data_IF_343133681198
#
_entry.id   IF_343133681198
#
_cell.length_a   1.000
_cell.length_b   1.000
_cell.length_c   1.000
_cell.angle_alpha   90.00
_cell.angle_beta   90.00
_cell.angle_gamma   90.00
#
_symmetry.space_group_name_H-M   'P 1'
#
loop_
_entity.id
_entity.type
_entity.pdbx_description
1 polymer ?
#
# COMPACT_ATOMS: atom_id res chain seq x y z
N UNK A 1 -16.13 7.43 23.03
CA UNK A 1 -14.64 7.00 23.32
C UNK A 1 -13.70 6.57 22.23
N UNK A 2 -12.80 7.43 21.27
CA UNK A 2 -12.15 8.13 20.04
C UNK A 2 -11.01 7.24 20.21
N UNK A 3 -11.04 6.06 20.09
CA UNK A 3 -9.78 5.07 19.95
C UNK A 3 -9.30 6.22 18.52
N UNK A 4 -8.48 7.29 18.45
CA UNK A 4 -7.41 7.01 17.44
C UNK A 4 -5.93 6.62 17.82
N UNK A 5 -6.51 4.97 17.52
CA UNK A 5 -5.22 3.94 17.74
C UNK A 5 -4.26 4.61 16.83
N UNK A 6 -2.90 4.58 17.55
CA UNK A 6 -1.51 4.84 17.27
C UNK A 6 -1.17 4.25 15.86
N UNK A 7 -1.04 4.04 15.08
CA UNK A 7 -0.66 3.62 13.49
C UNK A 7 0.88 3.59 13.55
N UNK A 8 1.46 3.08 14.60
CA UNK A 8 2.66 3.00 14.59
C UNK A 8 2.79 1.34 14.62
N UNK A 9 4.09 0.83 14.58
CA UNK A 9 4.27 -0.71 14.19
C UNK A 9 4.27 -1.40 16.05
N UNK A 10 2.97 -2.34 16.39
CA UNK A 10 3.04 -2.94 17.41
C UNK A 10 4.26 -3.54 18.03
N UNK A 11 4.28 -3.71 19.12
CA UNK A 11 5.34 -4.94 19.78
C UNK A 11 4.90 -5.64 18.81
N UNK A 12 7.01 -6.48 18.91
CA UNK A 12 6.92 -7.70 18.21
C UNK A 12 6.31 -8.78 18.30
N UNK A 13 5.40 -9.16 19.23
CA UNK A 13 4.93 -10.10 19.99
C UNK A 13 3.35 -10.29 19.55
N UNK A 14 2.66 -9.00 19.02
CA UNK A 14 1.63 -8.92 18.65
C UNK A 14 1.16 -9.49 17.18
N UNK A 15 0.03 -10.10 17.29
CA UNK A 15 0.09 -10.46 15.76
C UNK A 15 0.04 -9.61 14.49
N UNK A 16 0.56 -9.83 13.41
CA UNK A 16 0.73 -9.46 12.39
C UNK A 16 -0.37 -8.38 11.51
N UNK A 17 -0.70 -7.68 11.39
CA UNK A 17 -1.68 -6.53 10.57
C UNK A 17 -2.12 -7.41 9.21
N UNK A 18 -0.65 -8.16 8.53
CA UNK A 18 -1.35 -8.86 7.10
C UNK A 18 -1.89 -9.66 7.05
N UNK A 19 -2.54 -10.36 8.14
CA UNK A 19 -3.36 -11.63 8.38
C UNK A 19 -2.74 -12.80 8.35
N UNK A 20 -1.45 -13.06 8.56
CA UNK A 20 -0.33 -14.71 8.45
C UNK A 20 -1.09 -15.40 9.55
N UNK A 21 -1.55 -14.84 10.87
CA UNK A 21 -1.03 -15.67 11.80
C UNK A 21 0.07 -15.64 12.59
N UNK A 22 0.97 -14.91 12.26
CA UNK A 22 2.77 -14.86 12.62
C UNK A 22 2.33 -13.70 13.32
N UNK A 23 2.95 -13.53 14.29
CA UNK A 23 3.47 -12.63 14.95
C UNK A 23 4.42 -11.35 14.26
N UNK A 24 4.12 -10.16 14.56
CA UNK A 24 4.85 -8.91 13.68
C UNK A 24 6.55 -9.23 13.68
N UNK A 25 7.00 -9.10 14.80
CA UNK A 25 8.02 -9.86 15.00
C UNK A 25 9.06 -10.82 14.22
N UNK A 26 8.64 -12.17 13.86
CA UNK A 26 8.94 -13.09 12.54
C UNK A 26 7.88 -12.73 10.97
N UNK A 27 6.95 -12.39 10.86
CA UNK A 27 6.23 -11.69 9.93
C UNK A 27 6.60 -10.75 8.87
N UNK A 28 6.44 -9.61 8.94
CA UNK A 28 6.58 -8.17 8.22
C UNK A 28 7.78 -7.07 8.63
N UNK A 29 8.22 -7.26 10.19
CA UNK A 29 9.32 -6.76 10.42
C UNK A 29 10.39 -6.90 9.93
N UNK A 30 10.70 -7.65 9.79
CA UNK A 30 12.15 -7.94 9.65
C UNK A 30 12.36 -7.03 7.73
N UNK A 31 11.16 -7.56 7.21
CA UNK A 31 11.38 -6.56 5.85
C UNK A 31 11.26 -4.85 5.76
N UNK A 32 10.55 -4.38 6.94
CA UNK A 32 10.42 -3.19 7.15
C UNK A 32 11.72 -2.80 7.33
N UNK A 33 12.80 -3.50 8.44
CA UNK A 33 13.75 -2.86 9.05
C UNK A 33 15.40 -3.10 8.07
N UNK A 34 14.54 -3.76 6.84
CA UNK A 34 15.46 -3.79 5.46
C UNK A 34 16.16 -4.93 4.69
N UNK A 35 14.92 -6.00 5.50
CA UNK A 35 15.19 -7.36 5.00
C UNK A 35 14.80 -7.48 3.65
N UNK A 36 14.99 -8.53 2.68
CA UNK A 36 14.75 -8.21 1.18
C UNK A 36 13.44 -9.40 1.32
N UNK A 37 11.88 -9.31 0.27
CA UNK A 37 11.20 -10.10 0.32
C UNK A 37 11.79 -11.45 -0.33
N UNK A 38 11.57 -12.58 0.25
CA UNK A 38 11.97 -14.08 -0.20
C UNK A 38 10.96 -14.15 -1.63
N UNK A 39 9.63 -13.56 -1.58
CA UNK A 39 8.39 -14.12 -2.40
C UNK A 39 8.05 -13.11 -2.65
N UNK A 40 6.91 -12.91 -3.45
CA UNK A 40 6.23 -11.45 -3.67
C UNK A 40 4.95 -11.64 -2.95
N UNK A 41 4.40 -12.77 -2.25
CA UNK A 41 3.31 -12.74 -1.34
C UNK A 41 3.85 -11.99 -0.14
N UNK A 42 5.20 -12.74 0.26
CA UNK A 42 6.26 -11.71 1.77
C UNK A 42 5.79 -10.17 1.16
N UNK A 43 6.27 -9.62 0.01
CA UNK A 43 6.44 -8.43 -0.03
C UNK A 43 5.00 -7.82 0.37
N UNK A 44 3.93 -8.07 -1.19
CA UNK A 44 2.85 -7.93 -0.86
C UNK A 44 2.08 -7.47 0.59
N UNK A 45 2.44 -8.57 1.43
CA UNK A 45 1.89 -8.60 3.09
C UNK A 45 2.97 -7.74 3.81
N UNK A 46 4.22 -7.21 3.99
CA UNK A 46 4.64 -6.33 4.04
C UNK A 46 4.09 -4.93 3.72
N UNK A 47 4.00 -4.65 2.60
CA UNK A 47 3.21 -3.41 1.75
C UNK A 47 1.94 -3.46 2.70
N UNK A 48 1.12 -3.89 2.89
CA UNK A 48 0.02 -3.79 3.24
C UNK A 48 0.07 -3.39 4.55
N UNK A 49 0.70 -3.98 5.47
CA UNK A 49 1.41 -4.00 7.11
C UNK A 49 1.94 -2.62 7.32
N UNK A 50 2.66 -2.36 5.89
CA UNK A 50 3.27 -0.61 5.79
C UNK A 50 1.88 0.54 5.79
N UNK A 51 1.23 0.22 5.03
CA UNK A 51 0.16 1.02 4.97
C UNK A 51 -0.77 1.06 6.39
N UNK A 52 -0.91 0.03 7.09
CA UNK A 52 -1.47 -0.14 8.33
C UNK A 52 -0.79 0.42 9.31
N UNK A 53 0.54 0.56 9.46
CA UNK A 53 1.59 1.01 10.70
C UNK A 53 2.17 2.32 9.83
N UNK A 54 1.90 3.01 8.99
CA UNK A 54 2.40 4.19 8.30
C UNK A 54 3.65 4.63 8.49
N UNK A 55 4.41 3.45 7.37
CA UNK A 55 5.28 3.06 7.17
C UNK A 55 6.36 3.60 5.47
N UNK A 56 5.94 4.96 5.67
CA UNK A 56 6.12 5.41 3.78
C UNK A 56 7.12 4.76 3.09
N UNK A 57 8.45 5.45 3.93
CA UNK A 57 10.13 5.04 3.50
C UNK A 57 9.79 3.11 3.42
N UNK A 58 9.06 1.87 3.59
CA UNK A 58 9.07 1.19 3.46
C UNK A 58 8.61 0.90 1.96
N UNK A 59 7.22 1.70 1.94
CA UNK A 59 6.45 1.45 0.74
C UNK A 59 6.89 2.48 -0.33
N UNK A 60 7.80 3.26 -0.40
CA UNK A 60 9.07 3.90 -1.84
C UNK A 60 10.02 3.21 -2.01
N UNK A 61 10.68 2.84 -1.08
CA UNK A 61 12.05 1.60 -1.34
C UNK A 61 11.84 0.17 -1.90
N UNK A 62 10.54 0.06 -1.65
CA UNK A 62 9.86 -1.15 -2.47
C UNK A 62 9.01 -1.14 -3.69
N UNK A 63 9.47 0.35 -4.41
CA UNK A 63 8.57 0.60 -6.08
C UNK A 63 10.10 -0.14 -6.67
N UNK A 64 9.24 -0.81 -8.19
CA UNK A 64 10.16 -1.28 -8.97
C UNK A 64 10.92 0.36 -9.45
N UNK A 65 9.96 1.01 -10.13
CA UNK A 65 10.57 2.08 -10.42
C UNK A 65 12.17 3.18 -9.59
N UNK A 66 11.69 2.72 -8.29
CA UNK A 66 13.09 3.51 -7.48
C UNK A 66 14.34 2.70 -7.12
N UNK A 67 13.92 1.12 -7.47
CA UNK A 67 14.82 -0.16 -7.37
C UNK A 67 15.68 0.06 -8.89
N UNK A 68 14.95 0.39 -10.17
CA UNK A 68 15.56 0.83 -11.40
C UNK A 68 16.74 2.24 -11.55
N UNK A 69 15.97 3.23 -10.83
CA UNK A 69 17.15 4.29 -10.41
C UNK A 69 17.96 4.15 -9.79
N UNK A 70 17.74 3.49 -8.94
CA UNK A 70 19.13 3.64 -7.67
C UNK A 70 20.38 1.91 -8.72
N UNK A 71 19.38 0.89 -9.52
CA UNK A 71 20.33 0.23 -10.24
C UNK A 71 21.24 0.79 -11.30
N UNK A 72 20.82 1.92 -11.84
CA UNK A 72 21.43 2.69 -12.97
C UNK A 72 22.42 4.10 -12.15
N UNK A 73 22.05 4.46 -11.61
CA UNK A 73 23.56 5.14 -10.10
C UNK A 73 24.17 4.27 -9.74
N UNK A 74 24.39 3.39 -9.72
CA UNK A 74 25.56 2.47 -9.21
C UNK A 74 25.96 1.32 -9.42
N UNK A 75 27.14 1.47 -10.18
CA UNK A 75 27.96 0.15 -11.05
C UNK A 75 27.47 -0.88 -10.07
N UNK A 76 26.86 -2.29 -11.06
CA UNK A 76 26.26 -3.42 -10.29
C UNK A 76 26.63 -4.26 -9.09
N UNK A 77 27.53 -4.19 -8.82
CA UNK A 77 28.98 -4.75 -7.80
C UNK A 77 27.99 -4.31 -6.73
N UNK A 78 27.37 -3.41 -6.12
CA UNK A 78 27.55 -2.30 -5.10
C UNK A 78 26.59 -2.92 -4.08
N UNK A 79 25.85 -3.47 -5.06
CA UNK A 79 24.10 -3.82 -4.61
C UNK A 79 23.86 -4.56 -3.47
N UNK A 80 24.44 -5.75 -3.31
CA UNK A 80 24.47 -6.91 -2.25
C UNK A 80 24.94 -6.20 -0.88
N UNK A 81 26.20 -5.14 -0.83
CA UNK A 81 27.04 -4.72 0.11
C UNK A 81 26.16 -3.73 0.82
N UNK A 82 25.77 -2.88 0.10
CA UNK A 82 25.76 -1.00 0.27
C UNK A 82 23.87 -0.66 0.94
N UNK A 83 23.43 -1.74 1.16
CA UNK A 83 21.58 -1.33 1.91
C UNK A 83 21.66 -1.07 2.78
N UNK A 84 22.89 -1.16 3.71
CA UNK A 84 22.98 -0.64 4.70
C UNK A 84 23.24 0.95 5.24
N UNK A 85 23.99 1.90 4.14
CA UNK A 85 24.14 3.09 4.33
C UNK A 85 24.12 4.30 3.25
N UNK A 86 22.66 3.92 2.46
CA UNK A 86 22.14 4.85 1.95
C UNK A 86 20.51 4.41 2.72
N UNK A 87 20.30 5.71 3.33
CA UNK A 87 18.95 5.81 4.17
C UNK A 87 17.82 6.44 3.04
N UNK A 88 17.60 5.72 2.09
CA UNK A 88 16.87 5.86 1.00
C UNK A 88 14.86 5.77 1.36
N UNK A 89 14.34 6.53 2.11
CA UNK A 89 13.13 7.17 1.93
C UNK A 89 13.28 7.46 0.92
N UNK A 90 11.58 7.31 0.54
CA UNK A 90 11.00 7.92 -0.47
C UNK A 90 11.66 9.65 -0.14
N UNK A 91 11.65 10.23 -1.50
CA UNK A 91 12.27 11.69 -1.93
C UNK A 91 10.72 12.70 -0.49
N UNK A 92 11.18 13.88 0.16
CA UNK A 92 10.31 14.44 0.86
C UNK A 92 8.81 14.66 0.34
N UNK A 93 8.62 14.46 -1.07
CA UNK A 93 7.47 14.58 -1.79
C UNK A 93 6.66 13.49 -1.82
N UNK A 94 7.33 12.40 -2.21
CA UNK A 94 6.94 11.36 -2.81
C UNK A 94 6.17 10.42 -1.70
N UNK A 95 7.26 11.00 -0.21
CA UNK A 95 6.75 10.56 1.27
C UNK A 95 5.69 11.38 1.57
N UNK A 96 5.39 12.63 1.26
CA UNK A 96 4.22 13.37 1.56
C UNK A 96 2.71 12.80 1.28
N UNK A 97 3.37 12.58 -0.10
CA UNK A 97 2.12 11.78 -0.91
C UNK A 97 1.59 10.55 -0.55
N UNK A 98 2.69 9.64 -0.12
CA UNK A 98 2.13 8.13 0.53
C UNK A 98 1.67 8.79 1.80
N UNK A 99 1.79 9.55 2.84
CA UNK A 99 0.99 9.74 3.61
C UNK A 99 0.14 10.52 4.15
N UNK A 100 -0.32 11.22 2.98
CA UNK A 100 -1.33 11.80 2.33
C UNK A 100 -2.10 10.67 2.28
N UNK A 101 -2.13 10.14 1.52
CA UNK A 101 -2.56 8.51 0.77
C UNK A 101 -3.35 7.19 2.12
N UNK A 102 -2.13 7.59 2.65
CA UNK A 102 -2.20 6.19 3.86
C UNK A 102 -3.17 7.32 5.03
N UNK A 103 -2.42 8.20 5.39
CA UNK A 103 -3.72 9.24 6.50
C UNK A 103 -5.10 9.06 6.14
N UNK A 104 -5.65 9.31 5.10
CA UNK A 104 -6.94 9.51 4.15
C UNK A 104 -7.67 7.49 4.91
N UNK A 105 -7.24 7.04 4.81
CA UNK A 105 -7.70 5.54 4.97
C UNK A 105 -6.96 4.32 6.12
N UNK A 106 -8.23 4.10 6.66
CA UNK A 106 -7.53 2.37 7.19
C UNK A 106 -8.10 1.12 6.58
N UNK A 107 -6.63 0.36 6.50
CA UNK A 107 -6.71 -0.69 5.68
C UNK A 107 -6.79 -1.98 6.92
N UNK A 108 -7.20 -3.06 6.47
CA UNK A 108 -7.73 -3.95 7.66
C UNK A 108 -8.33 -5.49 6.35
N UNK A 109 -8.01 -6.40 6.95
CA UNK A 109 -8.69 -8.20 6.79
C UNK A 109 -8.07 -8.19 5.39
N UNK A 110 -6.83 -7.63 5.34
CA UNK A 110 -6.15 -8.72 3.80
C UNK A 110 -6.36 -9.86 3.37
N UNK A 111 -6.85 -10.27 2.51
CA UNK A 111 -6.99 -11.38 1.77
C UNK A 111 -6.51 -11.94 0.36
N UNK A 112 -5.18 -12.42 0.49
CA UNK A 112 -4.73 -12.87 -0.93
C UNK A 112 -5.58 -14.30 -1.33
N UNK A 113 -5.80 -14.01 -2.81
CA UNK A 113 -6.28 -14.62 -3.45
C UNK A 113 -5.64 -15.49 -4.29
N UNK A 114 -5.13 -15.25 -5.53
CA UNK A 114 -4.59 -15.97 -6.68
C UNK A 114 -2.97 -15.41 -6.67
N UNK A 115 -2.18 -16.30 -6.97
CA UNK A 115 -0.80 -16.00 -7.25
C UNK A 115 -0.27 -16.69 -8.78
N UNK A 116 -0.20 -15.99 -9.63
CA UNK A 116 0.10 -16.27 -10.85
C UNK A 116 1.57 -15.84 -11.45
N UNK A 117 2.45 -16.96 -11.61
CA UNK A 117 4.04 -16.70 -12.14
C UNK A 117 3.71 -16.01 -13.23
N UNK A 118 4.39 -15.28 -13.60
CA UNK A 118 4.19 -14.66 -15.38
C UNK A 118 5.05 -15.05 -16.07
N UNK A 119 6.73 -15.03 -15.08
CA UNK A 119 7.65 -15.53 -15.43
C UNK A 119 8.47 -16.00 -14.37
N UNK A 120 9.78 -16.32 -14.46
CA UNK A 120 10.93 -16.40 -13.16
C UNK A 120 11.63 -14.96 -12.11
N UNK A 121 11.43 -13.54 -13.41
CA UNK A 121 11.01 -12.67 -13.13
C UNK A 121 9.79 -12.19 -12.51
N UNK A 122 8.82 -11.94 -12.75
CA UNK A 122 7.61 -11.85 -12.35
C UNK A 122 6.64 -12.27 -12.32
N UNK A 123 5.82 -11.93 -11.07
CA UNK A 123 4.23 -12.83 -10.53
C UNK A 123 3.82 -12.02 -10.34
N UNK A 124 2.33 -12.24 -10.83
CA UNK A 124 1.14 -11.69 -10.65
C UNK A 124 0.15 -12.15 -9.37
N UNK A 125 -0.50 -11.12 -8.53
CA UNK A 125 -0.83 -11.43 -7.45
C UNK A 125 -2.49 -10.89 -7.22
N UNK A 126 -3.50 -11.32 -7.01
CA UNK A 126 -4.72 -10.62 -6.74
C UNK A 126 -5.07 -11.01 -5.41
N UNK A 127 -5.48 -9.68 -4.87
CA UNK A 127 -5.99 -9.96 -3.52
C UNK A 127 -6.37 -8.92 -3.31
N UNK A 128 -7.63 -8.66 -1.86
CA UNK A 128 -8.13 -7.50 -1.63
C UNK A 128 -7.93 -7.41 -0.13
N UNK A 129 -8.65 -6.16 0.35
CA UNK A 129 -8.58 -5.52 1.41
C UNK A 129 -10.19 -4.80 1.88
N UNK A 130 -10.22 -4.89 3.00
CA UNK A 130 -11.54 -3.75 3.53
C UNK A 130 -10.28 -2.39 4.01
N UNK A 131 -11.10 -1.08 3.15
CA UNK A 131 -10.56 0.29 3.43
C UNK A 131 -11.91 1.06 4.38
N UNK A 132 -11.66 1.72 5.26
CA UNK A 132 -12.50 2.53 5.75
C UNK A 132 -11.68 3.93 5.16
N UNK A 133 -12.94 4.69 4.97
CA UNK A 133 -11.86 6.61 4.81
C UNK A 133 -12.30 7.07 5.67
N UNK A 134 -11.49 7.56 6.36
CA UNK A 134 -11.05 8.38 7.32
C UNK A 134 -11.65 10.08 7.46
N UNK A 135 -12.09 10.19 6.51
CA UNK A 135 -12.64 11.63 5.80
C UNK A 135 -11.54 12.87 5.45
N UNK A 136 -11.01 13.59 4.22
CA UNK A 136 -10.00 14.29 4.22
C UNK A 136 -9.99 14.94 5.31
N UNK A 137 -8.42 15.40 5.66
CA UNK A 137 -8.53 15.99 6.53
C UNK A 137 -7.56 17.00 6.03
N UNK A 138 -7.76 18.62 6.08
CA UNK A 138 -6.88 19.69 5.26
C UNK A 138 -6.24 19.93 7.05
N UNK A 139 -4.76 20.25 7.33
CA UNK A 139 -4.15 20.50 8.27
C UNK A 139 -4.43 19.49 9.40
N UNK A 140 -4.90 18.41 9.63
CA UNK A 140 -5.61 17.38 10.55
C UNK A 140 -6.50 17.99 11.02
N UNK A 141 -7.49 19.03 10.67
CA UNK A 141 -8.74 19.06 10.65
C UNK A 141 -9.96 18.37 9.36
N UNK A 142 -10.87 17.19 9.82
CA UNK A 142 -12.26 16.72 8.58
C UNK A 142 -12.43 18.01 8.26
N UNK A 143 -12.72 17.82 6.87
CA UNK A 143 -13.57 18.86 5.92
C UNK A 143 -15.06 18.37 6.19
N UNK A 144 -15.77 19.64 7.13
CA UNK A 144 -16.96 19.29 7.37
C UNK A 144 -17.90 18.83 5.75
N UNK A 145 -17.85 19.45 4.43
CA UNK A 145 -18.67 19.12 3.30
C UNK A 145 -18.26 17.97 2.64
N UNK A 146 -17.74 17.44 3.27
CA UNK A 146 -17.24 15.98 2.09
C UNK A 146 -17.52 14.92 3.54
N UNK A 147 -18.03 14.64 4.71
CA UNK A 147 -18.26 13.81 4.95
C UNK A 147 -19.21 12.87 4.26
N UNK A 148 -18.63 12.20 3.02
CA UNK A 148 -18.93 10.92 2.60
C UNK A 148 -19.07 9.95 3.90
N UNK A 149 -19.93 9.71 4.15
CA UNK A 149 -20.48 8.81 5.29
C UNK A 149 -18.93 7.52 5.28
N UNK A 150 -18.80 6.93 6.56
CA UNK A 150 -17.53 5.92 6.55
C UNK A 150 -17.69 5.35 5.73
N UNK A 151 -17.65 5.13 4.49
CA UNK A 151 -17.43 3.95 3.49
C UNK A 151 -16.24 3.05 3.85
N UNK A 152 -17.21 1.66 4.17
CA UNK A 152 -16.76 0.62 4.16
C UNK A 152 -16.10 -0.10 3.04
N UNK A 153 -15.03 0.22 2.06
CA UNK A 153 -15.13 -0.55 0.91
C UNK A 153 -14.17 -2.22 0.73
N UNK A 154 -15.04 -2.70 0.05
CA UNK A 154 -13.76 -3.94 -0.38
C UNK A 154 -13.12 -3.93 -1.73
N UNK A 155 -11.98 -3.48 -1.65
CA UNK A 155 -11.21 -3.32 -2.90
C UNK A 155 -10.78 -4.66 -3.36
N UNK A 156 -10.59 -4.93 -4.89
CA UNK A 156 -10.04 -5.97 -4.89
C UNK A 156 -8.45 -5.44 -5.92
N UNK A 157 -7.55 -5.82 -5.85
CA UNK A 157 -6.33 -5.35 -6.73
C UNK A 157 -5.98 -6.73 -7.01
N UNK A 158 -5.54 -6.05 -8.50
CA UNK A 158 -4.16 -7.93 -8.80
C UNK A 158 -3.06 -6.46 -9.09
N UNK A 159 -1.96 -7.28 -8.61
CA UNK A 159 -0.49 -6.42 -8.22
C UNK A 159 0.70 -7.27 -9.12
N UNK A 160 0.82 -6.09 -9.88
CA UNK A 160 2.41 -7.31 -10.83
C UNK A 160 3.71 -6.84 -9.55
N UNK A 161 4.49 -8.24 -9.63
CA UNK A 161 5.98 -7.95 -8.75
C UNK A 161 6.81 -8.29 -9.57
N UNK A 162 8.16 -7.70 -9.71
CA UNK A 162 9.15 -7.86 -10.32
C UNK A 162 10.73 -7.66 -9.52
N UNK A 163 11.53 -8.62 -10.38
CA UNK A 163 13.12 -8.89 -9.58
C UNK A 163 13.51 -8.30 -10.86
N UNK A 164 15.00 -7.19 -10.77
CA UNK A 164 16.18 -6.91 -11.09
C UNK A 164 16.99 -8.12 -11.92
N UNK A 165 16.98 -9.35 -11.11
CA UNK A 165 18.03 -10.17 -10.88
C UNK A 165 17.12 -11.76 -10.86
N UNK A 166 17.46 -12.56 -11.32
CA UNK A 166 16.84 -13.91 -11.23
C UNK A 166 16.83 -14.28 -9.91
N UNK A 167 17.61 -14.14 -8.68
CA UNK A 167 18.11 -14.35 -7.28
C UNK A 167 17.86 -13.22 -6.61
N UNK A 168 17.12 -12.29 -7.24
CA UNK A 168 17.32 -10.44 -6.55
C UNK A 168 15.75 -10.48 -5.71
N UNK A 169 16.07 -9.42 -5.07
CA UNK A 169 14.54 -8.76 -4.11
C UNK A 169 13.60 -9.17 -5.10
N UNK A 170 12.50 -8.97 -5.06
CA UNK A 170 11.03 -8.39 -5.41
C UNK A 170 11.38 -7.37 -4.94
N UNK A 171 9.89 -6.41 -5.78
CA UNK A 171 9.61 -5.19 -6.31
C UNK A 171 7.98 -5.06 -6.46
N UNK A 172 7.59 -4.25 -5.91
CA UNK A 172 6.10 -3.69 -6.51
C UNK A 172 6.30 -2.61 -7.39
N UNK A 173 5.80 -3.24 -8.38
CA UNK A 173 5.42 -2.69 -10.45
C UNK A 173 4.51 -2.01 -10.74
N UNK A 174 3.07 -2.68 -10.42
CA UNK A 174 1.83 -1.90 -10.85
C UNK A 174 1.04 -2.72 -10.05
N UNK A 175 -0.25 -2.31 -10.32
CA UNK A 175 -1.61 -2.72 -9.44
C UNK A 175 -2.41 -1.83 -9.82
N UNK A 176 -3.53 -2.75 -10.62
CA UNK A 176 -5.07 -2.37 -10.97
C UNK A 176 -5.88 -2.61 -10.07
N UNK A 177 -6.63 -1.22 -9.13
CA UNK A 177 -7.57 -1.71 -8.35
C UNK A 177 -8.70 -1.67 -9.13
N UNK A 178 -10.14 -2.38 -8.19
CA UNK A 178 -10.96 -2.56 -8.47
C UNK A 178 -12.03 -2.30 -7.46
N UNK A 179 -13.43 -1.90 -7.55
CA UNK A 179 -14.04 -1.52 -6.67
C UNK A 179 -15.51 -2.11 -7.20
N UNK A 180 -16.64 -3.13 -6.17
CA UNK A 180 -17.65 -3.46 -6.22
C UNK A 180 -18.13 -4.01 -8.23
N UNK A 181 -16.62 -4.40 -8.69
CA UNK A 181 -16.83 -4.81 -10.19
C UNK A 181 -16.41 -3.63 -10.96
N UNK A 182 -15.87 -2.78 -10.76
CA UNK A 182 -16.01 -1.33 -11.71
C UNK A 182 -15.12 -1.00 -11.17
N UNK A 183 -14.24 -0.15 -12.08
CA UNK A 183 -12.71 0.42 -11.58
C UNK A 183 -12.77 1.58 -11.10
N UNK A 184 -11.84 2.25 -10.63
CA UNK A 184 -11.72 3.76 -9.65
C UNK A 184 -12.68 4.73 -10.44
N UNK A 185 -12.20 4.81 -12.19
CA UNK A 185 -12.63 5.65 -12.49
C UNK A 185 -14.03 5.71 -12.72
N UNK A 186 -14.69 4.30 -13.17
CA UNK A 186 -16.15 4.40 -13.49
C UNK A 186 -16.90 4.60 -11.94
N UNK A 187 -16.56 4.57 -10.71
CA UNK A 187 -16.90 5.02 -9.72
C UNK A 187 -17.17 6.00 -9.37
N UNK A 188 -16.23 7.27 -9.70
CA UNK A 188 -15.91 8.76 -9.55
C UNK A 188 -17.01 9.24 -10.73
N UNK A 189 -16.80 8.42 -12.11
CA UNK A 189 -17.90 9.04 -12.73
C UNK A 189 -19.87 8.96 -12.36
N UNK A 190 -19.51 7.79 -11.53
CA UNK A 190 -20.90 7.14 -11.18
C UNK A 190 -21.46 8.34 -9.83
N UNK A 191 -20.47 8.33 -9.07
CA UNK A 191 -20.77 9.50 -8.02
C UNK A 191 -20.37 11.07 -8.58
N UNK A 192 -20.31 11.37 -9.35
CA UNK A 192 -20.36 12.90 -10.13
C UNK A 192 -21.40 12.53 -10.56
N UNK A 193 -21.85 11.66 -11.17
CA UNK A 193 -24.03 11.77 -11.30
C UNK A 193 -24.36 11.84 -10.47
N UNK A 194 -24.34 10.47 -10.21
CA UNK A 194 -25.13 10.70 -8.48
C UNK A 194 -25.43 12.34 -7.90
N UNK A 195 -24.36 12.82 -7.72
CA UNK A 195 -24.31 14.47 -7.25
C UNK A 195 -24.83 15.14 -7.75
N UNK A 196 -24.80 15.19 -9.48
CA UNK A 196 -25.36 16.14 -10.01
C UNK A 196 -26.80 16.67 -10.66
N UNK A 197 -27.60 14.51 -10.08
CA UNK A 197 -28.80 14.43 -10.53
C UNK A 197 -29.42 14.63 -8.53
N UNK A 198 -28.61 14.88 -7.46
CA UNK A 198 -29.42 15.38 -6.35
C UNK A 198 -29.31 16.73 -6.35
N UNK A 199 -28.36 17.30 -6.84
CA UNK A 199 -28.41 18.67 -6.71
C UNK A 199 -29.67 19.37 -7.77
N UNK A 200 -29.62 18.93 -8.93
CA UNK A 200 -31.13 18.89 -9.72
C UNK A 200 -32.39 19.04 -8.80
N UNK A 201 -32.27 17.64 -8.19
CA UNK A 201 -34.08 17.45 -7.35
C UNK A 201 -33.61 18.50 -6.36
N UNK A 202 -33.24 18.80 -5.54
CA UNK A 202 -32.77 19.78 -4.60
C UNK A 202 -33.13 21.15 -4.96
N UNK A 203 -32.74 21.38 -6.45
CA UNK A 203 -33.06 22.84 -7.25
C UNK A 203 -34.47 22.83 -7.54
N UNK A 204 -35.29 21.93 -7.41
CA UNK A 204 -36.96 21.83 -8.01
C UNK A 204 -37.82 21.81 -6.74
#
# INVERSE_FOLDING_TARGET
DGSGGSRRPPPLEQSCACGSGEVYGSCCQPLHMGGPAKTPEQLLRARFTAYTYRLPDFLGRTLLAKAQQLAEESDIEAFDKGVRNKRNAADAEEREEILRYIDSYDFSNLVVRNQEPINDMMHKISFGCTIRSRGLRVDGRPIESEILDEQTLHFREVSTFRRLQPDGPWFYDVGEVSYAGKTMEENIQEKRAEREQQEQVEAS
#
